data_IF_100968423581
#
_entry.id   IF_100968423581
#
_cell.length_a   1.000
_cell.length_b   1.000
_cell.length_c   1.000
_cell.angle_alpha   90.00
_cell.angle_beta   90.00
_cell.angle_gamma   90.00
#
_symmetry.space_group_name_H-M   'P 1'
#
loop_
_entity.id
_entity.type
_entity.pdbx_description
1 polymer ?
#
# COMPACT_ATOMS: atom_id res chain seq x y z
N UNK A 1 -8.08 27.38 9.93
CA UNK A 1 -6.58 26.51 10.17
C UNK A 1 -6.17 25.87 9.08
N UNK A 2 -4.82 26.21 8.26
CA UNK A 2 -4.65 25.48 7.35
C UNK A 2 -4.47 23.73 7.43
N UNK A 3 -5.22 22.95 6.74
CA UNK A 3 -4.74 22.11 6.80
C UNK A 3 -3.76 21.66 6.20
N UNK A 4 -2.68 20.74 6.95
CA UNK A 4 -1.08 20.83 5.89
C UNK A 4 -1.87 19.70 4.56
N UNK A 5 -1.05 19.67 3.75
CA UNK A 5 -1.68 18.90 2.41
C UNK A 5 -1.19 17.62 2.57
N UNK A 6 -2.28 16.26 2.61
CA UNK A 6 -2.20 15.69 2.68
C UNK A 6 -0.57 14.52 1.83
N UNK A 7 0.08 13.61 2.04
CA UNK A 7 1.03 13.18 0.98
C UNK A 7 1.07 11.84 1.30
N UNK A 8 0.83 11.01 -0.04
CA UNK A 8 0.43 9.46 0.16
C UNK A 8 1.91 9.43 -1.06
N UNK A 9 1.68 8.28 -1.06
CA UNK A 9 2.77 7.39 -1.78
C UNK A 9 2.79 5.92 -2.06
N UNK A 10 2.59 5.86 -2.86
CA UNK A 10 1.98 4.23 -4.00
C UNK A 10 3.54 3.66 -4.25
N UNK A 11 4.05 2.25 -4.01
CA UNK A 11 4.48 1.48 -4.18
C UNK A 11 4.54 0.67 -5.78
N UNK A 12 5.16 0.70 -6.40
CA UNK A 12 5.40 0.33 -7.59
C UNK A 12 6.13 -0.47 -8.13
N UNK A 13 6.34 -2.06 -8.77
CA UNK A 13 7.49 -2.63 -9.64
C UNK A 13 6.69 -3.11 -10.89
N UNK A 14 7.14 -3.31 -12.25
CA UNK A 14 6.63 -4.52 -12.66
C UNK A 14 6.00 -5.23 -12.65
N UNK A 15 4.14 -5.68 -13.62
CA UNK A 15 2.99 -6.06 -13.55
C UNK A 15 2.38 -5.63 -12.41
N UNK A 16 2.25 -4.68 -11.94
CA UNK A 16 1.25 -4.43 -10.50
C UNK A 16 -0.16 -3.93 -11.90
N UNK A 17 -1.20 -4.21 -10.52
CA UNK A 17 -2.36 -4.10 -11.54
C UNK A 17 -2.55 -2.89 -11.46
N UNK A 18 -3.30 -2.94 -12.46
CA UNK A 18 -3.73 -1.48 -12.94
C UNK A 18 -4.96 -0.47 -12.06
N UNK A 19 -5.93 -1.55 -11.30
CA UNK A 19 -6.93 -0.30 -10.83
C UNK A 19 -6.38 -0.18 -9.76
N UNK A 20 -5.51 -1.30 -8.55
CA UNK A 20 -5.33 -1.11 -7.84
C UNK A 20 -4.15 -0.15 -7.58
N UNK A 21 -3.56 0.59 -8.47
CA UNK A 21 -2.65 1.81 -8.23
C UNK A 21 -3.22 2.79 -8.98
N UNK A 22 -4.68 3.09 -10.19
CA UNK A 22 -4.59 4.29 -10.48
C UNK A 22 -5.89 4.55 -10.06
N UNK A 23 -6.97 3.37 -9.43
CA UNK A 23 -8.22 4.34 -9.33
C UNK A 23 -7.91 4.37 -7.74
N UNK A 24 -6.84 3.63 -6.32
CA UNK A 24 -6.28 4.89 -4.92
C UNK A 24 -5.75 6.35 -5.59
N UNK A 25 -4.80 6.51 -6.64
CA UNK A 25 -4.22 7.45 -7.27
C UNK A 25 -5.08 8.71 -7.59
N UNK A 26 -6.24 8.04 -8.17
CA UNK A 26 -7.32 9.11 -8.45
C UNK A 26 -8.22 9.25 -7.23
N UNK A 27 -8.06 8.84 -6.62
CA UNK A 27 -9.23 9.13 -5.20
C UNK A 27 -8.48 9.81 -4.12
N UNK A 28 -7.26 9.67 -3.94
CA UNK A 28 -5.88 10.31 -3.44
C UNK A 28 -6.33 11.59 -3.61
N UNK A 29 -6.16 11.80 -5.19
CA UNK A 29 -6.06 13.35 -5.61
C UNK A 29 -7.33 14.29 -5.73
N UNK A 30 -8.62 13.38 -5.94
CA UNK A 30 -9.53 13.58 -5.26
C UNK A 30 -10.06 14.14 -3.72
N UNK A 31 -9.72 13.37 -3.07
CA UNK A 31 -9.15 14.06 -1.41
C UNK A 31 -8.64 14.90 -0.96
N UNK A 32 -8.09 15.68 -2.08
CA UNK A 32 -6.63 17.06 -1.87
C UNK A 32 -5.32 16.27 -1.46
N UNK A 33 -4.84 15.23 -1.41
CA UNK A 33 -3.62 14.75 -1.27
C UNK A 33 -2.54 14.29 -2.53
N UNK A 34 -1.42 14.94 -2.32
CA UNK A 34 -0.27 14.71 -3.14
C UNK A 34 -0.29 13.42 -3.62
N UNK A 35 0.60 12.98 -4.34
CA UNK A 35 0.34 11.61 -4.84
C UNK A 35 1.74 11.25 -5.39
N UNK A 36 2.67 10.65 -4.84
CA UNK A 36 4.02 10.28 -5.71
C UNK A 36 3.79 8.59 -5.63
N UNK A 37 4.24 8.41 -6.91
CA UNK A 37 5.08 7.01 -7.03
C UNK A 37 6.22 6.35 -6.71
N UNK A 38 6.85 5.71 -5.89
CA UNK A 38 8.26 5.05 -5.68
C UNK A 38 8.11 3.36 -6.28
N UNK A 39 9.69 3.19 -6.60
CA UNK A 39 9.74 2.15 -7.48
C UNK A 39 11.16 1.94 -6.79
N UNK A 40 11.98 0.88 -7.43
CA UNK A 40 13.26 0.63 -7.27
C UNK A 40 14.01 1.47 -7.56
N UNK A 41 14.32 2.38 -8.98
CA UNK A 41 14.57 3.50 -9.81
C UNK A 41 14.18 4.54 -10.12
N UNK A 42 14.03 5.62 -9.55
CA UNK A 42 13.56 6.68 -9.59
C UNK A 42 13.78 7.07 -11.11
N UNK A 43 12.45 8.02 -11.64
CA UNK A 43 12.19 8.03 -12.88
C UNK A 43 12.16 6.76 -13.62
N UNK A 44 12.72 5.38 -13.13
CA UNK A 44 12.08 4.41 -14.16
C UNK A 44 10.11 4.37 -14.47
N UNK A 45 10.35 3.73 -15.45
CA UNK A 45 8.68 3.60 -16.17
C UNK A 45 8.61 1.91 -15.60
N UNK A 46 7.73 1.84 -14.67
CA UNK A 46 7.01 0.19 -14.38
C UNK A 46 5.97 0.06 -15.36
N UNK A 47 5.57 -1.08 -15.96
CA UNK A 47 4.19 -1.35 -16.75
C UNK A 47 3.46 -2.42 -15.70
N UNK A 48 2.77 -1.86 -15.97
CA UNK A 48 1.09 -3.13 -14.97
C UNK A 48 1.23 -4.26 -16.21
N UNK A 49 0.72 -4.95 -15.71
CA UNK A 49 -0.11 -6.07 -15.78
C UNK A 49 -0.41 -6.50 -17.60
N UNK A 50 -0.85 -5.44 -17.84
CA UNK A 50 -1.31 -5.21 -19.38
C UNK A 50 -0.86 -3.99 -20.13
N UNK A 51 0.33 -3.57 -19.22
CA UNK A 51 1.44 -2.67 -20.26
C UNK A 51 1.14 -1.15 -20.11
N UNK A 52 0.08 -0.72 -18.81
CA UNK A 52 0.10 0.45 -18.58
C UNK A 52 1.00 1.13 -17.77
N UNK A 53 1.75 2.15 -17.86
CA UNK A 53 2.30 2.31 -17.50
C UNK A 53 2.82 3.75 -16.32
N UNK A 54 3.26 3.53 -15.17
CA UNK A 54 3.75 4.55 -14.35
C UNK A 54 4.92 4.16 -13.99
N UNK A 55 5.34 6.11 -13.86
CA UNK A 55 6.44 6.38 -13.83
C UNK A 55 7.11 6.97 -12.09
N UNK A 56 8.03 6.43 -11.58
CA UNK A 56 8.29 6.47 -10.37
C UNK A 56 9.29 7.58 -10.29
N UNK A 57 8.56 8.60 -9.13
CA UNK A 57 9.23 9.59 -8.85
C UNK A 57 10.60 9.39 -7.89
N UNK A 58 10.55 8.59 -6.85
CA UNK A 58 10.94 8.08 -5.78
C UNK A 58 11.59 6.80 -6.29
N UNK A 59 12.82 6.92 -6.17
CA UNK A 59 13.32 5.52 -5.28
C UNK A 59 12.95 4.90 -4.02
N UNK A 60 13.13 3.42 -4.14
CA UNK A 60 12.63 2.86 -2.23
C UNK A 60 14.06 3.70 -1.43
N UNK A 61 15.15 3.76 -1.64
CA UNK A 61 15.86 4.72 -0.95
C UNK A 61 16.15 6.10 -0.27
N UNK A 62 15.07 6.52 -1.30
CA UNK A 62 14.89 8.48 -1.01
C UNK A 62 13.45 7.70 -0.38
N UNK A 63 13.21 7.31 0.14
CA UNK A 63 11.22 7.55 0.96
C UNK A 63 11.84 7.31 2.57
N UNK A 64 11.21 8.51 3.01
CA UNK A 64 11.87 8.79 4.22
C UNK A 64 9.66 9.20 4.85
N UNK A 65 9.74 8.44 6.25
CA UNK A 65 8.64 8.90 6.71
C UNK A 65 8.09 9.88 7.19
N UNK A 66 9.17 10.86 7.76
CA UNK A 66 8.66 12.25 7.64
C UNK A 66 7.90 13.07 6.86
N UNK A 67 7.93 12.35 5.37
CA UNK A 67 7.47 13.06 4.53
C UNK A 67 6.11 12.76 3.78
N UNK A 68 5.32 11.67 4.58
CA UNK A 68 4.34 11.18 3.84
C UNK A 68 3.17 10.92 5.27
N UNK A 69 1.93 10.69 5.21
CA UNK A 69 0.99 10.40 5.65
C UNK A 69 0.45 9.14 5.38
N UNK A 70 0.61 8.50 3.94
CA UNK A 70 -0.07 7.33 3.72
C UNK A 70 1.09 7.04 2.57
N UNK A 71 1.26 5.14 3.23
CA UNK A 71 1.44 4.08 1.90
C UNK A 71 0.73 3.52 1.68
N UNK A 72 0.37 3.15 0.13
CA UNK A 72 -0.31 1.90 -0.38
C UNK A 72 0.30 1.20 -1.49
N UNK A 73 -0.06 0.05 -0.75
CA UNK A 73 0.56 -1.62 -1.84
C UNK A 73 -0.33 -2.02 -2.16
N UNK A 74 -0.41 -1.53 -3.44
CA UNK A 74 -1.24 -2.83 -4.87
C UNK A 74 -0.90 -3.78 -4.73
N UNK A 75 -1.82 -4.86 -5.24
CA UNK A 75 -1.15 -5.70 -6.10
C UNK A 75 -0.39 -6.26 -7.36
N UNK A 76 -0.88 -6.98 -7.71
CA UNK A 76 -0.72 -8.21 -9.09
C UNK A 76 0.92 -8.79 -8.34
N UNK A 77 2.07 -8.78 -9.23
CA UNK A 77 3.06 -9.28 -9.11
C UNK A 77 3.93 -8.77 -8.82
N UNK A 78 3.90 -7.44 -9.00
CA UNK A 78 4.76 -6.00 -7.99
C UNK A 78 5.18 -6.72 -6.64
N UNK A 79 4.40 -6.91 -5.90
CA UNK A 79 4.71 -7.40 -4.73
C UNK A 79 5.56 -8.41 -4.28
N UNK A 80 6.10 -8.91 -5.15
CA UNK A 80 6.68 -10.25 -5.18
C UNK A 80 7.92 -9.64 -5.22
N UNK A 81 8.18 -8.45 -6.22
CA UNK A 81 9.17 -7.50 -6.61
C UNK A 81 10.08 -6.74 -5.40
N UNK A 82 8.90 -5.67 -5.03
CA UNK A 82 8.83 -5.00 -4.12
C UNK A 82 9.48 -5.44 -2.84
N UNK A 83 9.05 -6.67 -2.47
CA UNK A 83 8.98 -7.41 -0.81
C UNK A 83 10.68 -7.72 -1.07
N UNK A 84 11.66 -7.95 -1.86
CA UNK A 84 12.62 -7.89 -2.12
C UNK A 84 13.59 -7.25 -2.07
N UNK A 85 13.43 -5.97 -1.84
CA UNK A 85 13.82 -4.60 -1.27
C UNK A 85 13.87 -4.15 -0.21
N UNK A 86 15.01 -4.43 0.91
CA UNK A 86 14.82 -4.20 2.42
C UNK A 86 14.30 -3.03 2.53
N UNK A 87 14.90 -1.66 1.89
CA UNK A 87 14.48 -0.54 1.93
C UNK A 87 12.61 -0.33 2.27
N UNK A 88 12.01 -0.89 1.15
CA UNK A 88 10.69 -0.69 0.94
C UNK A 88 10.04 -1.28 2.14
N UNK A 89 10.20 -2.44 2.33
CA UNK A 89 9.97 -3.07 3.52
C UNK A 89 10.06 -2.52 4.95
N UNK A 90 11.24 -2.15 5.41
CA UNK A 90 11.59 -1.00 6.52
C UNK A 90 10.79 0.10 6.47
N UNK A 91 10.50 1.03 5.15
CA UNK A 91 9.89 2.05 4.93
C UNK A 91 8.13 1.80 5.43
N UNK A 92 7.33 0.15 4.64
CA UNK A 92 6.37 0.30 5.45
C UNK A 92 6.25 0.23 6.52
N UNK A 93 7.26 -0.54 7.56
CA UNK A 93 7.18 -0.81 8.84
C UNK A 93 7.03 -0.01 9.55
N UNK A 94 7.85 1.10 9.26
CA UNK A 94 8.28 2.74 9.94
C UNK A 94 6.84 3.45 9.96
N UNK A 95 6.43 3.50 9.16
CA UNK A 95 5.16 4.09 8.82
C UNK A 95 4.10 3.60 9.45
N UNK A 96 3.55 2.47 9.80
CA UNK A 96 2.87 1.55 10.25
C UNK A 96 3.42 1.80 12.30
N UNK A 97 4.64 2.17 12.19
CA UNK A 97 5.04 2.47 13.68
C UNK A 97 4.67 4.04 14.25
N UNK A 98 5.07 4.56 13.24
CA UNK A 98 4.82 6.45 13.14
C UNK A 98 3.15 6.61 13.22
N UNK A 99 2.23 5.43 13.37
CA UNK A 99 0.74 5.72 13.56
C UNK A 99 -0.28 6.18 12.17
N UNK A 100 0.89 6.18 10.86
CA UNK A 100 0.80 6.65 9.79
C UNK A 100 -0.33 5.47 8.85
N UNK A 101 -0.56 6.26 7.93
CA UNK A 101 -1.95 5.18 6.90
C UNK A 101 -0.97 4.33 6.21
N UNK A 102 -1.10 2.78 6.23
CA UNK A 102 -0.33 1.91 5.90
C UNK A 102 -1.91 1.80 5.26
N UNK A 103 -1.84 1.17 3.80
CA UNK A 103 -3.15 0.65 2.91
C UNK A 103 -2.36 -0.55 1.81
N UNK A 104 -3.31 -1.70 2.14
CA UNK A 104 -2.47 -2.73 1.30
C UNK A 104 -4.08 -3.69 0.38
N UNK A 105 -3.85 -3.87 -0.56
CA UNK A 105 -4.59 -4.84 -1.42
C UNK A 105 -4.14 -6.05 -2.24
N UNK A 106 -4.94 -6.89 -2.31
CA UNK A 106 -4.81 -8.11 -3.67
C UNK A 106 -3.19 -8.78 -2.84
N UNK A 107 -2.35 -8.98 -3.37
CA UNK A 107 -1.08 -9.44 -3.07
C UNK A 107 -0.06 -8.65 -2.57
N UNK A 108 -0.28 -6.93 -2.28
CA UNK A 108 -0.10 -5.99 -1.55
C UNK A 108 0.31 -6.30 -0.22
N UNK A 109 -0.43 -7.29 0.85
CA UNK A 109 -0.04 -7.80 1.96
C UNK A 109 1.41 -8.61 1.94
N UNK A 110 1.46 -9.05 0.92
CA UNK A 110 3.18 -9.56 1.24
C UNK A 110 4.15 -8.99 1.27
N UNK A 111 3.41 -7.82 1.10
CA UNK A 111 4.94 -7.06 1.70
C UNK A 111 4.75 -6.67 2.72
N UNK A 112 3.82 -6.61 3.16
CA UNK A 112 3.42 -6.27 5.02
C UNK A 112 4.06 -7.95 5.84
N UNK A 113 4.09 -9.04 5.22
CA UNK A 113 4.50 -10.02 5.75
C UNK A 113 5.75 -10.14 5.87
N UNK A 114 6.84 -8.87 4.91
CA UNK A 114 7.70 -9.26 5.05
C UNK A 114 8.81 -7.99 5.94
N UNK A 115 8.07 -7.21 5.97
CA UNK A 115 7.53 -5.94 7.30
C UNK A 115 7.94 -6.50 8.53
N UNK A 116 8.95 -7.19 9.47
CA UNK A 116 8.93 -7.82 9.96
C UNK A 116 8.35 -7.32 11.49
N UNK A 117 7.07 -7.72 11.64
CA UNK A 117 6.28 -7.74 12.89
C UNK A 117 5.47 -7.07 13.12
N UNK A 118 4.67 -6.24 11.51
CA UNK A 118 3.53 -5.91 11.61
C UNK A 118 2.51 -5.76 11.67
N UNK A 119 2.44 -7.29 11.00
CA UNK A 119 0.74 -8.68 10.83
C UNK A 119 0.78 -8.92 12.02
N UNK A 120 1.81 -8.90 13.06
CA UNK A 120 1.86 -9.55 14.47
C UNK A 120 0.56 -9.11 15.58
N UNK A 121 -0.14 -10.18 15.45
CA UNK A 121 -1.66 -9.45 16.24
C UNK A 121 -2.85 -8.60 15.47
N UNK A 122 -2.28 -8.58 14.34
CA UNK A 122 -3.46 -7.59 13.32
C UNK A 122 -4.49 -8.26 12.90
N UNK A 123 -5.43 -7.68 12.86
CA UNK A 123 -6.21 -8.10 11.56
C UNK A 123 -6.35 -7.74 10.30
N UNK A 124 -6.50 -8.09 9.38
CA UNK A 124 -6.08 -8.27 8.13
C UNK A 124 -6.97 -9.08 7.00
N UNK A 125 -6.69 -8.67 6.23
CA UNK A 125 -7.38 -9.82 4.38
C UNK A 125 -6.27 -9.55 3.63
N UNK A 126 -6.46 -10.15 2.62
CA UNK A 126 -5.49 -10.37 1.22
C UNK A 126 -6.17 -11.03 0.19
N UNK A 127 -5.71 -11.28 -0.79
CA UNK A 127 -6.15 -12.11 -1.73
C UNK A 127 -5.96 -13.75 -1.32
N UNK A 128 -6.89 -14.51 -1.96
CA UNK A 128 -6.84 -15.86 -1.37
C UNK A 128 -5.83 -16.34 -0.85
N UNK A 129 -4.71 -16.62 -2.07
CA UNK A 129 -3.64 -17.25 -2.59
C UNK A 129 -2.39 -16.94 -1.05
N UNK A 130 -2.51 -15.92 -0.70
CA UNK A 130 -1.62 -15.87 0.16
C UNK A 130 -1.91 -15.27 1.53
N UNK A 131 -3.54 -16.18 2.07
CA UNK A 131 -3.70 -15.77 3.09
C UNK A 131 -2.93 -17.02 3.81
N UNK A 132 -1.74 -18.20 3.76
CA UNK A 132 -1.59 -18.33 4.45
C UNK A 132 -0.07 -17.90 5.67
N UNK A 133 0.74 -16.67 3.92
CA UNK A 133 1.38 -16.37 4.46
C UNK A 133 1.16 -14.83 5.25
N UNK A 134 -0.21 -14.24 5.49
CA UNK A 134 -0.79 -13.39 6.29
C UNK A 134 -0.66 -13.93 7.72
N UNK A 135 -1.25 -14.91 7.16
CA UNK A 135 -1.60 -16.15 9.00
C UNK A 135 -0.32 -16.47 10.07
N UNK A 136 0.94 -16.63 8.55
CA UNK A 136 2.25 -17.15 9.36
C UNK A 136 3.16 -15.71 9.82
N UNK A 137 2.51 -14.52 9.40
CA UNK A 137 3.37 -13.50 9.58
C UNK A 137 2.51 -12.83 11.13
N UNK A 138 1.51 -13.72 11.73
CA UNK A 138 0.90 -13.28 12.80
C UNK A 138 -0.12 -12.59 12.78
N UNK A 139 -1.11 -12.69 11.65
CA UNK A 139 -2.51 -11.97 11.65
C UNK A 139 -3.70 -12.83 12.03
N UNK A 140 -4.09 -12.23 12.28
CA UNK A 140 -5.85 -12.87 11.88
C UNK A 140 -6.57 -12.43 10.67
N UNK A 141 -6.51 -13.10 10.09
CA UNK A 141 -6.79 -12.91 8.83
C UNK A 141 -8.34 -13.32 8.68
N UNK A 142 -9.42 -12.01 7.68
CA UNK A 142 -10.69 -12.58 7.67
C UNK A 142 -11.08 -12.45 6.18
N UNK A 143 -11.69 -13.04 5.55
CA UNK A 143 -12.51 -12.73 4.70
C UNK A 143 -13.63 -11.98 4.21
N UNK A 144 -12.81 -10.46 4.48
CA UNK A 144 -13.59 -9.26 4.27
C UNK A 144 -13.74 -8.39 3.34
N UNK A 145 -14.02 -7.66 2.55
CA UNK A 145 -14.22 -6.52 1.59
C UNK A 145 -12.79 -5.77 1.66
N UNK A 146 -13.22 -4.91 3.18
CA UNK A 146 -11.75 -4.67 3.75
C UNK A 146 -12.05 -4.44 5.16
N UNK A 147 -10.62 -4.74 5.41
CA UNK A 147 -10.38 -4.93 7.08
C UNK A 147 -9.52 -3.47 7.49
N UNK A 148 -9.89 -3.00 8.72
CA UNK A 148 -9.37 -1.80 9.19
C UNK A 148 -9.19 -2.20 10.51
N UNK A 149 -7.73 -2.13 10.61
CA UNK A 149 -7.36 -2.02 11.67
C UNK A 149 -6.27 -1.01 12.52
N UNK A 150 -6.76 -0.35 13.50
CA UNK A 150 -6.29 1.43 13.20
C UNK A 150 -5.84 1.77 12.05
N UNK A 151 -4.79 1.77 11.88
CA UNK A 151 -3.76 2.79 10.40
C UNK A 151 -3.71 1.97 9.49
N UNK A 152 -3.92 0.58 9.76
CA UNK A 152 -3.94 -0.78 8.46
C UNK A 152 -4.82 -0.77 7.75
N UNK A 153 -5.14 -0.88 6.69
CA UNK A 153 -5.94 -1.11 5.94
C UNK A 153 -5.88 -1.99 4.84
N UNK A 154 -6.64 -3.30 4.68
CA UNK A 154 -6.59 -4.28 4.09
C UNK A 154 -7.76 -4.71 2.78
N UNK A 155 -7.53 -5.57 1.85
CA UNK A 155 -8.40 -5.45 1.14
C UNK A 155 -8.29 -6.43 0.28
N UNK A 156 -8.65 -7.33 -0.72
CA UNK A 156 -9.11 -8.84 -1.09
C UNK A 156 -8.58 -9.09 -2.99
N UNK A 157 -8.97 -7.78 -3.52
CA UNK A 157 -9.10 -7.94 -5.01
C UNK A 157 -9.71 -6.65 -5.86
N UNK A 158 -9.45 -6.26 -6.76
CA UNK A 158 -10.01 -5.29 -7.41
C UNK A 158 -11.60 -4.85 -7.22
N UNK A 159 -12.27 -5.42 -7.12
CA UNK A 159 -13.64 -5.43 -7.11
C UNK A 159 -13.93 -4.84 -6.02
N UNK A 160 -13.22 -4.98 -4.55
CA UNK A 160 -13.28 -4.31 -3.46
C UNK A 160 -12.71 -2.75 -3.48
N UNK A 161 -11.95 -2.42 -4.05
CA UNK A 161 -11.77 -1.08 -4.41
C UNK A 161 -12.92 0.19 -3.90
N UNK A 162 -14.03 -0.07 -4.38
CA UNK A 162 -14.83 1.02 -3.28
C UNK A 162 -14.44 1.23 -1.97
N UNK A 163 -14.57 0.08 -1.59
CA UNK A 163 -14.85 0.13 -0.51
C UNK A 163 -13.50 0.28 0.61
N UNK A 164 -12.41 -0.59 0.26
CA UNK A 164 -10.80 0.14 0.18
C UNK A 164 -10.47 1.69 -0.12
N UNK A 165 -10.43 1.95 -0.88
CA UNK A 165 -10.69 3.69 -0.90
C UNK A 165 -11.12 4.27 0.18
N UNK A 166 -12.46 3.82 0.30
CA UNK A 166 -13.39 4.60 0.70
C UNK A 166 -13.03 4.99 2.21
N UNK A 167 -12.68 3.43 3.27
CA UNK A 167 -11.79 3.32 4.10
C UNK A 167 -10.83 3.65 4.17
N UNK A 168 -9.62 3.32 3.84
CA UNK A 168 -8.56 4.57 3.91
C UNK A 168 -8.55 5.92 3.95
N UNK A 169 -9.04 6.77 3.10
CA UNK A 169 -9.79 8.23 2.94
C UNK A 169 -10.28 8.39 4.28
N UNK A 170 -11.21 7.96 5.01
CA UNK A 170 -11.45 7.93 6.13
C UNK A 170 -10.46 8.24 7.61
N UNK A 171 -9.44 7.13 7.20
CA UNK A 171 -8.53 6.88 8.21
C UNK A 171 -7.26 8.17 8.14
N UNK A 172 -7.15 8.77 6.64
CA UNK A 172 -6.32 9.65 5.85
C UNK A 172 -6.93 11.00 6.64
N UNK A 173 -8.14 11.17 6.74
CA UNK A 173 -9.01 12.28 7.25
C UNK A 173 -9.17 12.63 8.72
N UNK A 174 -8.87 11.98 9.22
CA UNK A 174 -8.44 11.98 10.59
C UNK A 174 -7.22 12.17 11.67
N UNK A 175 -6.31 12.00 10.43
CA UNK A 175 -5.01 11.90 11.13
C UNK A 175 -4.35 13.32 11.29
#
# INVERSE_FOLDING_TARGET
>A
MSSSEKRAVILIDNSYQEMEVWYPYFRLQEFGASVEFAGAIAGHVYESKLGYPAKAGLSYDQLSVSDFDAVIVPGGVAPDRIRRYPKANLFVKEMDSAGKLVAAICHGPSVLCSAQGLLKGRRATSFHSIKDDVVNAGAAWEDAEVVVDRNLITSRNPEDLPAFCRAFLDVLGRS
#
